data_IF_486711696579
#
_entry.id   IF_486711696579
#
_cell.length_a   1.000
_cell.length_b   1.000
_cell.length_c   1.000
_cell.angle_alpha   90.00
_cell.angle_beta   90.00
_cell.angle_gamma   90.00
#
_symmetry.space_group_name_H-M   'P 1'
#
loop_
_entity.id
_entity.type
_entity.pdbx_description
1 polymer ?
#
# COMPACT_ATOMS: atom_id res chain seq x y z
N UNK A 1 26.92 24.91 -37.66
CA UNK A 1 26.89 24.91 -36.05
C UNK A 1 25.77 23.52 -35.86
N UNK A 2 26.84 22.95 -35.44
CA UNK A 2 25.86 21.31 -35.09
C UNK A 2 24.90 21.60 -33.54
N UNK A 3 24.28 20.94 -33.51
CA UNK A 3 22.79 20.97 -32.80
C UNK A 3 23.01 19.48 -32.40
N UNK A 4 23.11 19.63 -31.12
CA UNK A 4 23.81 17.78 -30.17
C UNK A 4 22.02 18.20 -29.63
N UNK A 5 21.23 17.48 -30.07
CA UNK A 5 19.89 17.06 -29.17
C UNK A 5 20.66 15.76 -28.40
N UNK A 6 20.37 16.11 -27.05
CA UNK A 6 20.69 14.91 -26.01
C UNK A 6 19.12 14.54 -25.91
N UNK A 7 19.06 13.36 -26.30
CA UNK A 7 17.96 12.75 -25.99
C UNK A 7 17.72 11.95 -24.73
N UNK A 8 16.99 12.59 -23.99
CA UNK A 8 16.69 11.88 -22.54
C UNK A 8 16.17 10.85 -22.31
N UNK A 9 16.67 9.42 -22.49
CA UNK A 9 15.86 8.50 -21.87
C UNK A 9 14.90 8.47 -21.18
N UNK A 10 13.69 8.50 -21.21
CA UNK A 10 12.73 8.27 -20.33
C UNK A 10 12.82 6.89 -19.79
N UNK A 11 12.17 7.23 -18.31
CA UNK A 11 12.33 6.25 -17.09
C UNK A 11 11.67 4.54 -17.86
N UNK A 12 11.85 3.67 -18.09
CA UNK A 12 11.46 2.45 -18.65
C UNK A 12 10.69 1.94 -18.01
N UNK A 13 9.73 2.23 -16.42
CA UNK A 13 9.10 1.59 -15.29
C UNK A 13 8.42 2.49 -14.85
N UNK A 14 7.99 1.70 -13.48
CA UNK A 14 7.26 2.71 -12.80
C UNK A 14 8.13 3.50 -11.80
N UNK A 15 7.25 4.58 -11.45
CA UNK A 15 7.98 5.71 -10.46
C UNK A 15 8.18 5.47 -8.91
N UNK A 16 9.50 4.90 -8.59
CA UNK A 16 9.48 4.73 -6.54
C UNK A 16 9.03 6.10 -6.69
N UNK A 17 8.44 6.31 -5.66
CA UNK A 17 8.34 7.04 -4.78
C UNK A 17 8.15 7.15 -3.29
N UNK A 18 9.50 8.16 -2.51
CA UNK A 18 9.63 8.18 -1.10
C UNK A 18 8.09 9.49 -0.55
N UNK A 19 8.35 9.18 0.21
CA UNK A 19 7.29 9.97 1.38
C UNK A 19 7.51 11.32 1.21
N UNK A 20 6.08 11.90 0.74
CA UNK A 20 6.25 13.40 0.28
C UNK A 20 6.70 14.07 -0.87
N UNK A 21 7.32 12.47 -1.99
CA UNK A 21 7.17 13.23 -3.40
C UNK A 21 6.28 12.83 -4.25
N UNK A 22 6.63 13.78 -5.83
CA UNK A 22 5.39 13.74 -6.33
C UNK A 22 6.62 13.80 -7.50
N UNK A 23 6.28 12.73 -8.94
CA UNK A 23 6.97 13.18 -10.46
C UNK A 23 5.61 12.67 -11.24
N UNK A 24 6.24 13.06 -12.62
CA UNK A 24 5.64 12.84 -13.45
C UNK A 24 5.85 10.80 -13.76
N UNK A 25 4.68 11.12 -14.77
CA UNK A 25 4.31 9.70 -15.68
C UNK A 25 3.97 9.74 -17.08
N UNK A 26 4.35 8.80 -17.66
CA UNK A 26 4.48 8.13 -19.27
C UNK A 26 3.62 7.05 -19.77
N UNK A 27 3.48 6.60 -18.23
CA UNK A 27 2.83 5.24 -18.56
C UNK A 27 4.20 4.26 -18.95
N UNK A 28 3.88 2.98 -19.04
CA UNK A 28 4.68 1.61 -19.20
C UNK A 28 3.90 0.23 -19.74
N UNK A 29 4.61 -0.35 -20.35
CA UNK A 29 4.29 -1.96 -20.64
C UNK A 29 3.37 -2.25 -19.68
N UNK A 30 2.81 -3.43 -19.57
CA UNK A 30 1.91 -4.18 -18.74
C UNK A 30 2.93 -4.57 -17.68
N UNK A 31 3.27 -4.02 -16.91
CA UNK A 31 4.19 -5.08 -15.41
C UNK A 31 3.88 -6.21 -14.82
N UNK A 32 2.18 -6.16 -15.53
CA UNK A 32 1.88 -8.27 -14.65
C UNK A 32 1.63 -8.87 -15.88
N UNK A 33 2.60 -9.24 -16.75
CA UNK A 33 2.94 -9.72 -17.56
C UNK A 33 3.73 -11.28 -16.75
N UNK A 34 3.02 -12.53 -16.81
CA UNK A 34 3.16 -13.82 -15.92
C UNK A 34 3.08 -13.30 -14.80
N UNK A 35 2.42 -12.55 -13.92
CA UNK A 35 2.00 -12.43 -12.63
C UNK A 35 1.03 -13.18 -12.47
N UNK A 36 0.54 -13.75 -11.10
CA UNK A 36 -0.73 -14.72 -10.60
C UNK A 36 -1.53 -13.54 -9.89
N UNK A 37 -2.85 -13.76 -10.37
CA UNK A 37 -3.73 -13.35 -9.99
C UNK A 37 -4.46 -13.42 -8.56
N UNK A 38 -4.60 -12.84 -7.94
CA UNK A 38 -4.60 -13.31 -6.03
C UNK A 38 -5.93 -13.31 -5.64
N UNK A 39 -6.56 -11.94 -6.29
CA UNK A 39 -7.65 -11.20 -5.80
C UNK A 39 -8.39 -10.69 -6.64
N UNK A 40 -9.55 -10.14 -6.57
CA UNK A 40 -10.31 -9.09 -7.27
C UNK A 40 -11.04 -8.79 -6.27
N UNK A 41 -11.71 -7.33 -6.17
CA UNK A 41 -13.12 -6.23 -5.93
C UNK A 41 -13.76 -5.78 -6.56
N UNK A 42 -14.80 -5.48 -7.26
CA UNK A 42 -15.47 -4.39 -7.65
C UNK A 42 -16.69 -3.54 -6.82
N UNK A 43 -16.38 -2.00 -6.75
CA UNK A 43 -17.32 -1.71 -6.48
C UNK A 43 -17.45 -0.25 -6.90
N UNK A 44 -19.23 -0.50 -6.97
CA UNK A 44 -19.62 1.52 -7.42
C UNK A 44 -19.17 2.73 -6.66
N UNK A 45 -19.11 3.77 -7.34
CA UNK A 45 -18.65 5.02 -7.31
C UNK A 45 -19.55 6.12 -7.05
N UNK A 46 -20.27 6.94 -6.54
CA UNK A 46 -20.66 7.78 -6.82
C UNK A 46 -20.83 9.67 -5.88
N UNK A 47 -20.49 10.83 -6.88
CA UNK A 47 -20.73 11.51 -6.16
C UNK A 47 -21.71 12.54 -6.62
N UNK A 48 -21.90 13.72 -6.53
CA UNK A 48 -22.70 14.91 -7.21
C UNK A 48 -23.20 14.48 -8.83
N UNK A 49 -21.60 14.78 -8.94
CA UNK A 49 -21.08 15.22 -10.89
C UNK A 49 -20.88 13.99 -11.53
N UNK A 50 -20.02 12.94 -10.83
CA UNK A 50 -19.51 11.75 -11.17
C UNK A 50 -20.10 10.30 -10.31
N UNK A 51 -19.71 9.51 -11.51
CA UNK A 51 -20.09 8.01 -11.17
C UNK A 51 -19.47 7.00 -12.04
N UNK A 52 -19.01 6.10 -11.32
CA UNK A 52 -18.86 4.67 -11.61
C UNK A 52 -18.89 3.07 -10.98
N UNK A 53 -17.59 2.39 -12.00
CA UNK A 53 -17.49 1.40 -10.99
C UNK A 53 -15.77 1.21 -11.04
N UNK A 54 -15.27 0.75 -10.39
CA UNK A 54 -13.66 0.24 -9.83
C UNK A 54 -13.40 -1.51 -9.98
N UNK A 55 -12.55 -1.41 -10.41
CA UNK A 55 -12.13 -2.96 -10.36
C UNK A 55 -10.77 -3.16 -10.10
N UNK A 56 -10.48 -3.58 -8.53
CA UNK A 56 -9.20 -3.44 -7.99
C UNK A 56 -8.92 -4.98 -8.98
N UNK A 57 -7.63 -5.51 -9.10
CA UNK A 57 -7.03 -6.83 -9.04
C UNK A 57 -5.63 -6.85 -8.19
N UNK A 58 -5.39 -7.66 -7.35
CA UNK A 58 -4.37 -8.10 -6.75
C UNK A 58 -3.52 -8.94 -7.40
N UNK A 59 -2.35 -9.14 -7.74
CA UNK A 59 -1.54 -9.72 -7.91
C UNK A 59 0.13 -9.92 -7.43
N UNK A 60 0.61 -11.12 -7.37
CA UNK A 60 2.12 -11.54 -6.65
C UNK A 60 2.88 -12.13 -8.38
N UNK A 61 3.85 -11.77 -8.08
CA UNK A 61 5.02 -11.77 -9.03
C UNK A 61 5.07 -10.93 -9.91
N UNK A 62 4.80 -9.51 -9.40
CA UNK A 62 4.98 -8.19 -10.48
C UNK A 62 6.67 -8.25 -10.22
N UNK A 63 6.62 -6.57 -10.97
CA UNK A 63 8.16 -6.32 -10.98
C UNK A 63 8.82 -5.89 -9.36
N UNK A 64 8.18 -5.84 -8.51
CA UNK A 64 8.53 -5.68 -7.20
C UNK A 64 8.35 -7.63 -6.42
N UNK A 65 9.74 -7.40 -5.71
CA UNK A 65 8.99 -8.50 -5.09
C UNK A 65 8.01 -8.58 -3.67
N UNK A 66 7.01 -8.75 -3.82
CA UNK A 66 5.49 -8.54 -3.28
C UNK A 66 4.29 -8.91 -3.74
N UNK A 67 3.18 -7.91 -3.24
CA UNK A 67 1.84 -7.55 -3.99
C UNK A 67 2.05 -6.40 -4.55
N UNK A 68 1.15 -6.64 -5.73
CA UNK A 68 1.26 -5.00 -6.76
C UNK A 68 -0.58 -5.30 -6.76
N UNK A 69 -1.18 -4.21 -7.25
CA UNK A 69 -2.32 -3.88 -7.48
C UNK A 69 -2.68 -2.71 -8.65
N UNK A 70 -3.33 -3.74 -9.29
CA UNK A 70 -4.17 -2.69 -10.58
C UNK A 70 -5.36 -2.49 -10.70
N UNK A 71 -5.71 -1.29 -11.53
CA UNK A 71 -7.34 -0.49 -11.26
C UNK A 71 -7.62 -0.44 -12.46
N UNK A 72 -9.20 -0.68 -12.45
CA UNK A 72 -9.62 -0.30 -13.73
C UNK A 72 -10.92 0.80 -13.73
N UNK A 73 -10.38 1.86 -13.99
CA UNK A 73 -11.91 2.83 -13.50
C UNK A 73 -12.69 3.03 -14.86
N UNK A 74 -13.94 2.75 -14.76
CA UNK A 74 -15.18 3.17 -15.89
C UNK A 74 -15.85 3.94 -15.45
N UNK A 75 -16.15 5.31 -15.71
CA UNK A 75 -17.40 6.43 -15.44
C UNK A 75 -18.28 6.33 -16.06
N UNK A 76 -19.80 6.46 -15.58
CA UNK A 76 -21.24 6.09 -16.47
C UNK A 76 -21.16 7.43 -17.37
N UNK A 77 -22.43 7.50 -18.02
CA UNK A 77 -22.56 8.80 -18.75
C UNK A 77 -23.36 9.77 -18.16
N UNK A 78 -23.60 9.25 -16.28
CA UNK A 78 -24.74 10.00 -16.09
C UNK A 78 -23.66 11.09 -15.10
N UNK A 79 -22.63 11.26 -15.00
CA UNK A 79 -21.67 12.05 -14.54
C UNK A 79 -21.22 13.52 -15.58
N UNK A 80 -21.51 14.84 -15.13
CA UNK A 80 -21.53 16.20 -15.73
C UNK A 80 -19.99 16.31 -15.80
N UNK A 81 -18.93 16.04 -14.81
CA UNK A 81 -17.60 16.68 -14.66
C UNK A 81 -16.75 15.36 -14.95
N UNK A 82 -15.76 15.16 -15.22
CA UNK A 82 -14.29 14.46 -15.06
C UNK A 82 -13.63 14.45 -13.45
N UNK A 83 -13.35 13.51 -13.37
CA UNK A 83 -12.21 12.54 -12.06
C UNK A 83 -10.76 13.09 -12.22
N UNK A 84 -10.65 14.34 -11.59
CA UNK A 84 -9.06 15.03 -11.55
C UNK A 84 -8.22 14.49 -10.84
N UNK A 85 -8.68 13.66 -10.01
CA UNK A 85 -7.64 13.36 -9.18
C UNK A 85 -8.54 11.54 -8.23
N UNK A 86 -7.51 10.58 -8.05
CA UNK A 86 -7.69 9.69 -7.14
C UNK A 86 -6.56 9.20 -6.69
N UNK A 87 -6.86 8.88 -4.94
CA UNK A 87 -5.94 8.49 -3.74
C UNK A 87 -6.31 6.62 -3.52
N UNK A 88 -5.37 6.31 -2.91
CA UNK A 88 -5.03 5.47 -2.17
C UNK A 88 -4.55 5.03 -1.20
N UNK A 89 -5.34 4.03 -0.10
CA UNK A 89 -4.38 4.55 1.58
C UNK A 89 -3.70 2.95 1.75
N UNK A 90 -3.14 3.28 2.84
CA UNK A 90 -2.05 2.49 3.49
C UNK A 90 -0.81 1.87 3.01
N UNK A 91 -0.40 2.36 2.42
CA UNK A 91 0.85 2.36 2.02
C UNK A 91 2.36 2.61 2.69
N UNK A 92 2.32 3.60 3.96
CA UNK A 92 2.65 3.07 4.90
C UNK A 92 4.08 2.55 5.05
N UNK A 93 5.57 3.00 5.15
CA UNK A 93 6.84 2.03 5.17
C UNK A 93 6.67 1.12 4.54
N UNK A 94 5.77 1.31 3.24
CA UNK A 94 6.30 0.31 2.22
C UNK A 94 7.14 0.65 0.88
N UNK A 95 7.95 0.04 0.13
CA UNK A 95 8.60 0.68 -1.18
C UNK A 95 7.12 0.78 -1.99
N UNK A 96 6.96 1.64 -2.53
CA UNK A 96 5.62 1.87 -3.92
C UNK A 96 6.20 2.51 -4.66
N UNK A 97 5.97 1.99 -5.89
CA UNK A 97 6.68 2.56 -7.03
C UNK A 97 4.74 2.36 -7.95
N UNK A 98 4.49 3.85 -8.34
CA UNK A 98 3.60 3.86 -9.53
C UNK A 98 3.53 4.22 -11.26
N UNK A 99 2.59 3.52 -11.70
CA UNK A 99 2.21 4.21 -13.04
C UNK A 99 0.97 3.88 -13.55
N UNK A 100 0.96 3.98 -14.98
CA UNK A 100 -0.31 2.97 -15.91
C UNK A 100 -0.17 2.09 -17.06
N UNK A 101 -0.57 1.73 -17.55
CA UNK A 101 -0.61 0.76 -18.73
C UNK A 101 -0.58 1.48 -19.71
N UNK A 102 0.02 1.63 -20.80
CA UNK A 102 0.18 2.73 -21.98
C UNK A 102 -1.04 1.87 -23.01
N UNK A 103 -1.96 3.01 -23.29
CA UNK A 103 -2.97 2.27 -24.67
C UNK A 103 -4.02 1.82 -23.77
N UNK A 104 -4.33 1.32 -22.56
CA UNK A 104 -5.16 0.70 -21.86
C UNK A 104 -6.73 1.03 -22.03
N UNK A 105 -7.16 2.69 -22.01
CA UNK A 105 -7.93 3.30 -21.50
C UNK A 105 -8.44 4.36 -22.49
N UNK A 106 -9.63 4.93 -22.70
CA UNK A 106 -10.11 5.83 -23.50
C UNK A 106 -10.21 7.41 -22.85
N UNK A 107 -9.71 7.40 -22.21
CA UNK A 107 -9.35 8.80 -21.24
C UNK A 107 -8.63 9.23 -21.40
N UNK A 108 -7.82 10.40 -20.98
CA UNK A 108 -6.67 10.96 -20.63
C UNK A 108 -6.07 10.28 -19.92
N UNK A 109 -4.44 10.33 -19.95
CA UNK A 109 -3.67 10.05 -18.84
C UNK A 109 -3.14 10.53 -17.93
N UNK A 110 -3.18 10.26 -16.41
CA UNK A 110 -2.16 10.89 -15.54
C UNK A 110 -0.94 11.63 -15.67
N UNK A 111 -0.79 12.86 -15.15
CA UNK A 111 0.49 13.59 -15.48
C UNK A 111 1.29 12.93 -14.67
N UNK A 112 0.50 13.72 -13.10
CA UNK A 112 1.49 13.03 -12.05
C UNK A 112 0.94 12.00 -11.19
N UNK A 113 2.21 11.65 -10.33
CA UNK A 113 1.89 10.70 -9.27
C UNK A 113 2.37 11.05 -7.93
N UNK A 114 1.67 10.74 -6.98
CA UNK A 114 2.34 11.57 -5.30
C UNK A 114 2.29 10.47 -4.52
N UNK A 115 2.82 10.73 -3.61
CA UNK A 115 3.00 10.62 -1.97
C UNK A 115 2.97 11.16 -0.73
N UNK A 116 1.71 11.05 0.02
CA UNK A 116 1.91 12.02 0.79
C UNK A 116 2.91 12.39 2.17
N UNK A 117 3.52 12.76 2.79
CA UNK A 117 4.52 13.27 3.47
C UNK A 117 4.98 12.01 4.40
N UNK A 118 3.26 11.49 4.85
CA UNK A 118 3.18 10.08 6.36
C UNK A 118 3.65 9.05 5.66
N UNK A 119 3.81 8.92 3.74
CA UNK A 119 3.83 7.67 3.45
C UNK A 119 2.74 7.30 3.02
N UNK A 120 1.26 7.32 3.64
CA UNK A 120 0.24 6.49 3.86
C UNK A 120 -0.84 6.48 2.41
N UNK A 121 -0.62 7.76 2.12
CA UNK A 121 -1.68 7.42 0.82
C UNK A 121 -0.65 7.95 -0.50
N UNK A 122 -1.37 7.50 -1.54
CA UNK A 122 -0.67 7.43 -3.09
C UNK A 122 -1.56 8.14 -3.82
N UNK A 123 -1.74 8.72 -4.57
CA UNK A 123 -2.53 8.84 -5.59
C UNK A 123 -1.96 9.42 -7.05
N UNK A 124 -2.93 9.63 -8.27
CA UNK A 124 -3.33 9.67 -9.28
C UNK A 124 -3.20 11.40 -9.73
N UNK A 125 -2.93 12.10 -10.15
CA UNK A 125 -3.30 13.29 -10.88
C UNK A 125 -3.80 13.52 -12.27
N UNK A 126 -4.55 14.03 -12.65
CA UNK A 126 -4.68 14.49 -14.36
C UNK A 126 -4.08 16.06 -14.46
N UNK A 127 -3.59 16.40 -15.53
CA UNK A 127 -3.36 17.63 -15.81
C UNK A 127 -4.91 18.60 -15.75
N UNK A 128 -4.60 20.06 -15.52
CA UNK A 128 -5.81 20.83 -15.46
C UNK A 128 -6.67 20.67 -16.95
N UNK A 129 -8.29 20.65 -16.83
CA UNK A 129 -9.10 20.27 -17.77
C UNK A 129 -9.29 18.83 -18.42
N UNK A 130 -7.75 18.06 -17.95
CA UNK A 130 -8.10 16.16 -18.23
C UNK A 130 -8.44 15.77 -16.96
N UNK A 131 -8.75 14.46 -17.47
CA UNK A 131 -9.52 13.57 -16.38
C UNK A 131 -9.84 12.34 -17.15
N UNK A 132 -10.76 11.55 -16.06
CA UNK A 132 -11.61 10.88 -16.79
C UNK A 132 -12.76 11.01 -16.84
N UNK A 133 -13.17 11.66 -17.90
CA UNK A 133 -14.28 12.18 -18.34
C UNK A 133 -15.70 11.01 -18.69
N UNK A 134 -16.96 11.76 -18.15
CA UNK A 134 -18.10 10.79 -18.01
C UNK A 134 -18.17 9.68 -19.10
N UNK A 135 -18.76 8.31 -19.28
CA UNK A 135 -18.74 7.72 -20.13
C UNK A 135 -16.94 7.05 -21.02
N UNK A 136 -15.99 7.34 -20.11
CA UNK A 136 -15.02 7.10 -20.57
C UNK A 136 -14.55 5.60 -19.61
N UNK A 137 -13.37 5.15 -19.78
CA UNK A 137 -12.22 4.36 -19.26
C UNK A 137 -10.94 5.00 -19.05
N UNK A 138 -10.27 4.88 -17.84
CA UNK A 138 -9.20 4.57 -17.55
C UNK A 138 -8.35 3.91 -18.03
N UNK A 139 -7.07 4.74 -18.45
CA UNK A 139 -5.89 3.73 -18.14
C UNK A 139 -5.78 2.84 -16.95
N UNK A 140 -5.25 1.50 -17.25
CA UNK A 140 -4.92 0.92 -15.85
C UNK A 140 -3.90 1.85 -15.25
N UNK A 141 -4.25 2.04 -14.56
CA UNK A 141 -3.65 2.09 -13.13
C UNK A 141 -2.91 1.06 -12.07
N UNK A 142 -1.74 1.36 -11.96
CA UNK A 142 -1.38 0.60 -10.61
C UNK A 142 -0.31 0.95 -9.60
N UNK A 143 -0.07 -0.01 -9.16
CA UNK A 143 0.73 0.47 -7.48
C UNK A 143 1.75 -0.90 -7.22
N UNK A 144 3.29 -0.66 -7.66
CA UNK A 144 3.66 -2.02 -7.42
C UNK A 144 4.04 -2.07 -5.35
N UNK A 145 4.23 -2.77 -4.95
CA UNK A 145 4.71 -2.90 -3.52
C UNK A 145 5.66 -3.96 -3.34
N UNK A 146 6.28 -3.63 -2.31
CA UNK A 146 7.06 -5.22 -1.33
C UNK A 146 6.39 -5.53 -0.28
N UNK A 147 5.13 -5.47 -0.29
CA UNK A 147 4.36 -5.91 0.40
C UNK A 147 4.25 -7.37 0.50
N UNK A 148 4.00 -8.31 1.79
CA UNK A 148 3.85 -9.57 1.63
C UNK A 148 2.58 -10.11 1.55
N UNK A 149 1.36 -9.31 1.73
CA UNK A 149 0.62 -10.00 1.32
C UNK A 149 -0.20 -8.53 1.46
N UNK A 150 -1.65 -8.79 0.92
CA UNK A 150 -3.06 -7.79 1.01
C UNK A 150 -4.01 -7.97 1.80
N UNK A 151 -5.02 -7.25 2.62
CA UNK A 151 -6.14 -7.10 3.48
C UNK A 151 -7.53 -6.21 3.12
N UNK A 152 -8.18 -6.52 3.81
CA UNK A 152 -9.59 -5.89 3.73
C UNK A 152 -9.23 -4.66 4.24
N UNK A 153 -10.28 -3.30 3.82
CA UNK A 153 -9.78 -2.23 4.52
C UNK A 153 -9.37 -1.11 4.16
N UNK A 154 -8.62 -1.07 2.50
CA UNK A 154 -7.88 -0.11 1.96
C UNK A 154 -9.54 1.05 1.50
N UNK A 155 -8.80 2.06 1.27
CA UNK A 155 -9.88 2.51 0.78
C UNK A 155 -9.53 4.18 -0.86
N UNK A 156 -9.77 4.02 -1.83
CA UNK A 156 -9.86 4.53 -2.63
C UNK A 156 -11.05 5.77 -2.80
N UNK A 157 -10.47 6.92 -3.25
CA UNK A 157 -10.99 8.34 -3.08
C UNK A 157 -11.41 8.78 -4.92
N UNK A 158 -11.74 8.92 -5.42
CA UNK A 158 -12.27 9.72 -6.65
C UNK A 158 -12.97 11.40 -6.26
N UNK A 159 -12.34 12.05 -7.05
CA UNK A 159 -12.09 13.57 -6.65
C UNK A 159 -12.01 14.65 -7.81
N UNK A 160 -12.77 15.86 -7.61
CA UNK A 160 -13.05 16.41 -8.85
C UNK A 160 -13.65 18.15 -8.32
N UNK A 161 -13.29 18.44 -7.04
CA UNK A 161 -14.17 19.16 -5.95
C UNK A 161 -15.17 18.22 -5.39
N UNK A 162 -15.78 17.06 -5.69
CA UNK A 162 -16.65 16.42 -4.92
C UNK A 162 -15.95 15.13 -4.44
N UNK A 163 -16.12 14.53 -3.91
CA UNK A 163 -15.79 13.08 -3.25
C UNK A 163 -16.45 12.30 -3.42
N UNK A 164 -16.13 11.15 -3.87
CA UNK A 164 -16.64 9.36 -3.52
C UNK A 164 -15.69 8.35 -3.02
N UNK A 165 -15.89 7.54 -2.08
CA UNK A 165 -14.62 6.93 -2.01
C UNK A 165 -15.41 5.40 -1.74
N UNK A 166 -14.82 3.99 -1.78
CA UNK A 166 -14.70 3.18 -2.05
C UNK A 166 -13.73 2.07 -1.26
N UNK A 167 -14.36 1.17 -0.78
CA UNK A 167 -13.62 0.17 0.01
C UNK A 167 -12.90 -0.64 -1.24
N UNK A 168 -11.08 -1.07 -0.93
CA UNK A 168 -10.19 -2.01 -1.77
C UNK A 168 -9.46 -2.51 -1.27
N UNK A 169 -8.94 -3.53 -1.35
CA UNK A 169 -7.72 -4.00 -0.86
C UNK A 169 -6.12 -3.21 -0.52
N UNK A 170 -6.21 -3.23 0.85
CA UNK A 170 -4.69 -2.65 0.98
C UNK A 170 -3.49 -3.60 0.94
N UNK A 171 -2.39 -3.02 1.25
CA UNK A 171 -1.22 -4.16 0.77
C UNK A 171 -0.89 -4.28 2.54
N UNK A 172 -0.63 -5.24 2.86
CA UNK A 172 -0.60 -5.87 4.51
C UNK A 172 1.31 -6.30 4.37
N UNK A 173 1.93 -5.23 5.33
CA UNK A 173 3.38 -5.74 5.57
C UNK A 173 3.42 -6.77 6.75
N UNK A 174 4.04 -7.46 6.38
CA UNK A 174 4.68 -8.40 7.33
C UNK A 174 5.09 -7.85 9.22
N UNK A 175 4.58 -8.61 9.84
CA UNK A 175 4.55 -7.46 11.20
C UNK A 175 6.26 -7.46 11.72
N UNK A 176 6.23 -6.46 12.05
CA UNK A 176 7.90 -6.12 11.91
C UNK A 176 8.65 -6.91 12.50
N UNK A 177 9.71 -7.30 12.41
CA UNK A 177 10.78 -8.85 13.06
C UNK A 177 11.09 -8.03 14.47
N UNK A 178 10.53 -6.80 14.69
CA UNK A 178 11.10 -5.84 16.16
C UNK A 178 10.22 -6.63 16.61
N UNK A 179 8.76 -6.53 16.40
CA UNK A 179 7.45 -6.90 17.59
C UNK A 179 8.00 -8.52 17.88
N UNK A 180 8.54 -9.70 16.77
CA UNK A 180 8.79 -10.93 16.87
C UNK A 180 10.22 -10.60 17.89
N UNK A 181 10.71 -10.00 17.66
CA UNK A 181 12.41 -9.66 18.60
C UNK A 181 11.86 -9.25 20.39
N UNK A 182 10.71 -7.82 20.15
CA UNK A 182 10.75 -7.47 21.67
C UNK A 182 9.36 -8.57 22.36
N UNK A 183 8.15 -9.38 21.80
CA UNK A 183 7.72 -10.06 22.59
C UNK A 183 8.54 -11.97 22.62
N UNK A 184 9.93 -12.24 21.82
CA UNK A 184 10.48 -12.93 22.30
C UNK A 184 11.72 -12.20 23.43
N UNK A 185 12.15 -11.11 23.38
CA UNK A 185 12.76 -10.62 24.38
C UNK A 185 12.16 -10.49 25.99
N UNK A 186 10.87 -10.24 25.70
CA UNK A 186 9.67 -9.95 27.17
C UNK A 186 9.72 -11.40 27.62
N UNK A 187 9.66 -12.83 27.16
CA UNK A 187 9.38 -13.57 27.37
C UNK A 187 10.37 -14.08 27.96
N UNK A 188 11.52 -13.84 27.43
CA UNK A 188 13.06 -14.86 27.60
C UNK A 188 13.29 -13.60 29.42
N UNK A 189 12.86 -12.05 29.55
CA UNK A 189 13.17 -11.49 30.67
C UNK A 189 12.08 -12.02 31.83
N UNK A 190 10.31 -12.59 31.21
CA UNK A 190 9.95 -13.31 32.43
C UNK A 190 10.10 -14.55 32.68
N UNK A 191 10.78 -14.95 32.09
CA UNK A 191 11.17 -16.34 32.31
C UNK A 191 12.79 -16.52 32.92
N UNK A 192 13.38 -15.69 32.98
CA UNK A 192 14.81 -14.82 33.87
C UNK A 192 14.07 -15.07 35.06
N UNK A 193 13.44 -13.69 35.59
CA UNK A 193 13.00 -13.45 36.70
C UNK A 193 12.04 -14.31 37.60
N UNK A 194 10.99 -15.10 36.75
CA UNK A 194 10.52 -16.41 37.63
C UNK A 194 11.56 -17.46 37.98
N UNK A 195 12.33 -18.01 37.40
CA UNK A 195 13.75 -18.56 37.88
C UNK A 195 14.52 -18.55 39.02
N UNK A 196 14.58 -16.58 39.07
CA UNK A 196 15.57 -16.51 40.48
C UNK A 196 14.40 -16.35 41.72
N UNK A 197 13.26 -16.00 41.33
CA UNK A 197 12.52 -15.76 42.42
C UNK A 197 12.22 -17.52 42.78
N UNK A 198 12.15 -18.79 42.23
CA UNK A 198 11.83 -19.82 42.35
C UNK A 198 13.08 -19.87 43.26
N UNK A 199 14.20 -19.62 43.36
CA UNK A 199 15.57 -20.23 43.78
C UNK A 199 15.46 -19.44 45.70
N UNK A 200 14.65 -18.42 45.21
CA UNK A 200 15.00 -17.41 46.80
C UNK A 200 14.44 -18.29 47.90
N UNK A 201 13.15 -18.35 47.37
CA UNK A 201 11.57 -19.21 48.19
C UNK A 201 12.56 -20.77 48.90
N UNK A 202 13.46 -21.51 48.17
CA UNK A 202 14.09 -23.20 48.67
C UNK A 202 15.02 -22.67 49.46
N UNK A 203 15.71 -21.09 49.70
CA UNK A 203 16.71 -21.32 50.91
C UNK A 203 16.08 -20.89 52.33
N UNK A 204 15.01 -20.64 51.81
CA UNK A 204 14.02 -19.73 53.50
C UNK A 204 13.79 -20.76 53.63
N UNK A 205 13.21 -22.34 52.98
CA UNK A 205 12.39 -23.53 53.47
C UNK A 205 13.01 -24.36 54.02
N UNK A 206 15.11 -24.50 54.06
CA UNK A 206 15.92 -24.78 53.88
C UNK A 206 16.72 -24.57 55.70
N UNK A 207 16.06 -23.26 55.76
CA UNK A 207 16.52 -22.84 57.51
C UNK A 207 15.51 -23.08 58.06
N UNK A 208 14.38 -23.15 58.07
CA UNK A 208 13.58 -23.90 59.39
C UNK A 208 13.33 -25.04 60.00
N UNK A 209 14.57 -26.10 59.29
CA UNK A 209 14.32 -27.93 59.57
C UNK A 209 15.01 -27.76 60.93
N UNK A 210 16.29 -26.70 61.18
CA UNK A 210 17.31 -26.79 62.45
C UNK A 210 17.08 -26.18 63.42
N UNK A 211 16.09 -26.72 64.19
CA UNK A 211 15.85 -26.35 65.87
C UNK A 211 14.68 -27.22 66.06
N UNK A 212 15.30 -28.25 66.59
CA UNK A 212 14.54 -29.05 67.44
C UNK A 212 15.23 -30.28 67.76
N UNK A 213 16.68 -29.95 68.83
CA UNK A 213 17.17 -31.17 69.54
C UNK A 213 17.52 -30.46 70.68
N UNK A 214 17.60 -30.85 71.86
CA UNK A 214 17.90 -30.94 72.85
C UNK A 214 17.25 -29.96 74.11
N UNK A 215 16.52 -30.88 75.29
CA UNK A 215 16.60 -31.20 76.49
C UNK A 215 15.61 -31.53 77.35
N UNK A 216 15.96 -32.99 77.58
CA UNK A 216 16.35 -33.49 78.77
C UNK A 216 15.33 -32.66 80.36
#
# INVERSE_FOLDING_TARGET
MLVIVAAFAGPAGAVSLDPGESSTVFGTTNPFAGATLLATISAPFASFDFSGVVTQNVYSGGSLPGVSFRYAIVTDSLGTAAIERVTMSFFAGLQTNLDYVLGSGTSDSPLTVSRQANGNSVGFTWATNEGIAPDKVAPFLYILTNAAGYGAGGVMSFMNGGVASVDVYNPVGVPEPMSLLLVGSGMAAVAIFWRRGVRARRKDVAVSTDSTVVHS
#
